data_IF_614147145686
#
_entry.id   IF_614147145686
#
_cell.length_a   1.000
_cell.length_b   1.000
_cell.length_c   1.000
_cell.angle_alpha   90.00
_cell.angle_beta   90.00
_cell.angle_gamma   90.00
#
_symmetry.space_group_name_H-M   'P 1'
#
loop_
_entity.id
_entity.type
_entity.pdbx_description
1 polymer ?
#
# COMPACT_ATOMS: atom_id res chain seq x y z
N UNK A 1 -5.14 -4.29 -30.64
CA UNK A 1 -6.43 -4.73 -30.24
C UNK A 1 -7.77 -3.58 -30.42
N UNK A 2 -8.95 -3.75 -30.82
CA UNK A 2 -9.74 -3.13 -30.82
C UNK A 2 -10.86 -3.26 -29.21
N UNK A 3 -10.92 -2.21 -28.31
CA UNK A 3 -11.84 -2.75 -27.15
C UNK A 3 -12.68 -1.33 -26.72
N UNK A 4 -12.85 -0.36 -27.83
CA UNK A 4 -13.42 0.63 -27.30
C UNK A 4 -15.22 0.31 -27.66
N UNK A 5 -15.72 -0.80 -27.85
CA UNK A 5 -17.10 -0.82 -28.04
C UNK A 5 -17.12 -1.75 -26.44
N UNK A 6 -16.47 -2.51 -25.49
CA UNK A 6 -16.42 -3.03 -24.33
C UNK A 6 -16.85 -1.67 -23.13
N UNK A 7 -17.20 -2.35 -22.64
CA UNK A 7 -17.99 -1.95 -21.27
C UNK A 7 -16.40 -1.37 -20.09
N UNK A 8 -15.79 -0.75 -20.74
CA UNK A 8 -14.63 -0.64 -19.63
C UNK A 8 -14.31 1.06 -18.74
N UNK A 9 -14.83 0.86 -17.74
CA UNK A 9 -14.07 2.26 -16.66
C UNK A 9 -13.03 2.22 -16.20
N UNK A 10 -12.62 3.03 -15.35
CA UNK A 10 -12.00 3.60 -14.12
C UNK A 10 -12.76 3.57 -12.92
N UNK A 11 -11.79 3.29 -11.96
CA UNK A 11 -12.46 3.31 -10.52
C UNK A 11 -11.06 4.16 -9.78
N UNK A 12 -11.13 5.41 -9.10
CA UNK A 12 -10.56 5.83 -8.53
C UNK A 12 -11.03 7.11 -7.37
N UNK A 13 -10.42 7.79 -7.03
CA UNK A 13 -10.16 8.69 -5.61
C UNK A 13 -11.19 9.87 -6.15
N UNK A 14 -11.87 10.54 -5.64
CA UNK A 14 -12.89 11.71 -6.54
C UNK A 14 -11.93 12.64 -7.02
N UNK A 15 -10.29 13.04 -6.20
CA UNK A 15 -9.68 14.00 -6.72
C UNK A 15 -8.23 13.40 -8.03
N UNK A 16 -8.68 12.42 -8.70
CA UNK A 16 -7.45 11.72 -8.78
C UNK A 16 -7.26 11.98 -10.68
N UNK A 17 -6.39 12.47 -11.03
CA UNK A 17 -6.32 13.29 -12.85
C UNK A 17 -5.67 12.24 -13.05
N UNK A 18 -4.74 11.68 -12.95
CA UNK A 18 -3.69 10.20 -13.73
C UNK A 18 -4.67 9.06 -13.13
N UNK A 19 -5.20 8.98 -13.67
CA UNK A 19 -6.13 7.36 -14.07
C UNK A 19 -5.31 6.38 -15.10
N UNK A 20 -3.92 5.42 -14.59
CA UNK A 20 -3.64 4.38 -14.67
C UNK A 20 -4.18 3.18 -15.42
N UNK A 21 -5.30 2.77 -14.40
CA UNK A 21 -5.99 1.65 -15.10
C UNK A 21 -7.29 1.45 -15.42
N UNK A 22 -8.01 0.59 -16.10
CA UNK A 22 -8.89 0.95 -16.52
C UNK A 22 -9.48 -0.70 -16.34
N UNK A 23 -10.79 -1.03 -15.94
CA UNK A 23 -11.37 -2.69 -16.24
C UNK A 23 -12.16 -3.07 -16.79
N UNK A 24 -12.41 -4.34 -17.47
CA UNK A 24 -13.40 -4.72 -17.99
C UNK A 24 -13.90 -5.97 -16.96
N UNK A 25 -15.06 -6.44 -17.02
CA UNK A 25 -15.52 -8.25 -16.26
C UNK A 25 -17.07 -8.11 -16.88
N UNK A 26 -16.60 -9.61 -16.82
CA UNK A 26 -17.97 -10.12 -17.63
C UNK A 26 -17.79 -11.86 -17.08
N UNK A 27 -19.27 -12.60 -17.15
CA UNK A 27 -18.97 -13.91 -16.97
C UNK A 27 -19.48 -14.79 -18.52
N UNK A 28 -17.84 -15.24 -18.37
CA UNK A 28 -17.97 -16.50 -19.79
C UNK A 28 -19.31 -17.16 -20.30
N UNK A 29 -19.44 -18.23 -20.81
CA UNK A 29 -20.25 -18.73 -21.34
C UNK A 29 -19.91 -20.60 -20.55
N UNK A 30 -18.38 -21.02 -20.45
CA UNK A 30 -18.38 -21.87 -19.59
C UNK A 30 -18.44 -21.65 -18.03
N UNK A 31 -18.70 -19.96 -17.39
CA UNK A 31 -19.36 -19.88 -16.28
C UNK A 31 -18.04 -19.79 -15.57
N UNK A 32 -16.81 -18.96 -16.09
CA UNK A 32 -15.57 -18.78 -15.65
C UNK A 32 -15.66 -17.15 -15.46
N UNK A 33 -14.55 -16.06 -15.28
CA UNK A 33 -14.73 -14.91 -15.41
C UNK A 33 -13.79 -14.31 -16.67
N UNK A 34 -13.96 -13.30 -16.77
CA UNK A 34 -13.41 -12.58 -18.01
C UNK A 34 -13.08 -11.40 -16.83
N UNK A 35 -11.89 -11.20 -16.83
CA UNK A 35 -11.16 -9.93 -16.40
C UNK A 35 -10.13 -9.14 -17.52
N UNK A 36 -10.46 -8.00 -18.08
CA UNK A 36 -9.32 -7.32 -18.42
C UNK A 36 -9.40 -6.61 -17.62
N UNK A 37 -7.78 -5.71 -17.63
CA UNK A 37 -6.88 -4.65 -17.10
C UNK A 37 -6.26 -4.43 -17.68
N UNK A 38 -6.63 -3.15 -18.21
CA UNK A 38 -6.36 -1.75 -19.34
C UNK A 38 -5.36 -1.18 -18.58
N UNK A 39 -3.88 -1.06 -18.89
CA UNK A 39 -3.32 0.02 -18.31
C UNK A 39 -2.29 0.72 -19.32
N UNK A 40 -2.60 2.08 -19.09
CA UNK A 40 -1.63 3.17 -20.00
C UNK A 40 -0.86 3.31 -20.57
N UNK A 41 -0.99 2.89 -22.00
CA UNK A 41 0.34 2.95 -22.53
C UNK A 41 1.88 3.99 -23.10
N UNK A 42 1.67 4.37 -21.33
CA UNK A 42 2.80 5.30 -21.13
C UNK A 42 4.16 5.03 -22.31
N UNK A 43 5.19 3.72 -22.36
CA UNK A 43 5.78 3.58 -23.11
C UNK A 43 5.33 3.71 -24.95
N UNK A 44 4.25 3.97 -25.24
CA UNK A 44 3.74 4.57 -26.55
C UNK A 44 4.58 5.99 -26.37
N UNK A 45 4.31 6.31 -25.61
CA UNK A 45 4.76 7.75 -25.67
C UNK A 45 6.21 8.84 -25.08
N UNK A 46 6.59 7.41 -23.80
CA UNK A 46 8.32 8.17 -23.44
C UNK A 46 8.80 7.05 -24.24
N UNK A 47 10.02 7.05 -25.14
CA UNK A 47 10.65 6.34 -25.55
C UNK A 47 11.74 6.65 -25.24
N UNK A 48 12.54 5.24 -24.49
CA UNK A 48 13.45 4.83 -24.21
C UNK A 48 14.85 5.94 -24.26
N UNK A 49 15.73 6.60 -23.85
CA UNK A 49 16.44 7.75 -24.36
C UNK A 49 16.50 8.61 -24.69
N UNK A 50 14.74 8.76 -24.50
CA UNK A 50 14.34 10.08 -24.77
C UNK A 50 14.44 11.44 -23.40
N UNK A 51 14.27 12.66 -23.47
CA UNK A 51 14.55 14.02 -23.12
C UNK A 51 13.57 13.10 -21.58
N UNK A 52 12.45 13.24 -21.69
CA UNK A 52 11.22 12.86 -20.62
C UNK A 52 11.62 11.49 -20.24
N UNK A 53 12.42 10.13 -21.34
CA UNK A 53 12.37 9.17 -20.56
C UNK A 53 13.96 9.60 -19.42
N UNK A 54 14.65 10.02 -19.78
CA UNK A 54 15.88 10.83 -18.89
C UNK A 54 15.40 10.88 -17.39
N UNK A 55 14.46 12.02 -17.72
CA UNK A 55 13.56 12.78 -16.39
C UNK A 55 12.82 11.71 -15.54
N UNK A 56 11.84 11.49 -16.40
CA UNK A 56 11.31 10.06 -15.56
C UNK A 56 11.93 8.86 -14.88
N UNK A 57 13.06 8.40 -15.59
CA UNK A 57 14.11 7.70 -14.92
C UNK A 57 14.85 8.60 -13.40
N UNK A 58 15.29 9.33 -13.20
CA UNK A 58 16.18 10.45 -12.54
C UNK A 58 15.15 10.50 -10.92
N UNK A 59 13.83 10.29 -11.42
CA UNK A 59 12.69 10.53 -10.57
C UNK A 59 12.67 9.50 -10.25
N UNK A 60 12.32 8.42 -11.04
CA UNK A 60 12.15 7.01 -10.03
C UNK A 60 10.60 6.77 -9.89
N UNK A 61 10.11 7.41 -9.65
CA UNK A 61 9.12 7.71 -8.66
C UNK A 61 7.71 9.08 -8.81
N UNK A 62 6.44 8.91 -8.85
CA UNK A 62 5.81 10.43 -8.04
C UNK A 62 5.84 10.47 -6.99
N UNK A 63 6.22 11.76 -6.36
CA UNK A 63 6.02 11.49 -4.80
C UNK A 63 4.82 12.57 -4.28
N UNK A 64 3.88 12.00 -3.52
CA UNK A 64 2.76 12.51 -3.16
C UNK A 64 2.93 12.94 -1.72
N UNK A 65 3.21 14.54 -1.74
CA UNK A 65 2.57 15.41 -0.54
C UNK A 65 1.51 15.66 -0.52
N UNK A 66 0.89 16.29 0.63
CA UNK A 66 -0.19 16.48 1.05
C UNK A 66 -1.32 17.43 0.33
N UNK A 67 -0.13 18.60 -0.31
CA UNK A 67 -1.11 19.98 -0.90
C UNK A 67 -0.50 19.77 -2.44
N UNK A 68 0.06 18.67 -2.88
CA UNK A 68 0.95 18.37 -4.35
C UNK A 68 1.71 17.72 -4.41
N UNK A 69 1.31 17.03 -5.67
CA UNK A 69 1.61 16.13 -6.62
C UNK A 69 3.28 16.89 -7.03
N UNK A 70 4.41 15.74 -6.94
CA UNK A 70 5.48 16.06 -8.05
C UNK A 70 5.76 14.86 -8.69
N UNK A 71 5.15 14.71 -9.82
CA UNK A 71 4.74 14.05 -10.74
C UNK A 71 5.98 13.40 -11.29
N UNK A 72 6.06 12.24 -11.70
CA UNK A 72 7.36 11.19 -12.23
C UNK A 72 7.39 12.00 -13.60
N UNK A 73 6.08 12.17 -14.73
CA UNK A 73 6.06 12.65 -15.90
C UNK A 73 5.43 13.74 -16.05
N UNK A 74 5.69 14.85 -17.28
CA UNK A 74 4.99 15.80 -17.26
C UNK A 74 3.31 15.98 -17.16
N UNK A 75 2.71 17.20 -16.82
CA UNK A 75 1.33 17.21 -16.52
C UNK A 75 0.55 16.43 -17.72
N UNK A 76 1.14 16.92 -19.06
CA UNK A 76 0.59 17.17 -20.13
C UNK A 76 0.23 15.39 -20.98
N UNK A 77 1.11 14.89 -20.34
CA UNK A 77 0.92 13.28 -20.08
C UNK A 77 0.67 12.50 -19.69
N UNK A 78 0.50 12.70 -17.91
CA UNK A 78 0.37 12.03 -16.50
C UNK A 78 -1.04 11.99 -16.88
N UNK A 79 -1.83 13.70 -16.85
CA UNK A 79 -3.52 13.54 -16.97
C UNK A 79 -3.73 13.95 -18.42
N UNK A 80 -3.24 14.19 -19.41
CA UNK A 80 -3.62 14.07 -20.42
C UNK A 80 -3.38 12.93 -21.40
N UNK A 81 -2.79 12.80 -22.22
CA UNK A 81 -2.96 11.75 -23.57
C UNK A 81 -2.49 10.03 -22.53
N UNK A 82 -1.91 10.02 -21.86
CA UNK A 82 -1.78 8.32 -21.04
C UNK A 82 -2.63 8.32 -19.90
N UNK A 83 -3.70 9.36 -19.03
CA UNK A 83 -4.83 9.13 -18.63
C UNK A 83 -5.78 8.74 -19.00
N UNK A 84 -6.88 7.34 -18.68
CA UNK A 84 -7.65 6.88 -19.03
C UNK A 84 -8.96 7.75 -19.11
N UNK A 85 -9.21 8.96 -19.33
CA UNK A 85 -10.42 9.86 -19.42
C UNK A 85 -11.57 9.15 -19.67
N UNK A 86 -12.73 9.65 -19.68
CA UNK A 86 -13.77 8.77 -20.38
C UNK A 86 -14.16 9.27 -21.69
N UNK A 87 -14.53 8.56 -22.76
CA UNK A 87 -15.78 9.70 -23.70
C UNK A 87 -14.39 9.54 -24.76
N UNK A 88 -13.26 9.22 -24.27
CA UNK A 88 -11.89 9.05 -25.46
C UNK A 88 -11.11 8.22 -25.40
N UNK A 89 -10.66 7.59 -26.93
CA UNK A 89 -9.98 6.97 -27.32
C UNK A 89 -8.26 7.15 -26.84
N UNK A 90 -7.88 5.96 -26.17
CA UNK A 90 -6.40 5.70 -25.30
C UNK A 90 -6.27 4.72 -25.36
N UNK A 91 -4.59 4.59 -25.94
CA UNK A 91 -3.79 3.49 -25.85
C UNK A 91 -3.42 3.07 -24.53
N UNK A 92 -4.00 2.07 -24.53
CA UNK A 92 -3.47 0.32 -23.46
C UNK A 92 -2.96 -0.23 -23.97
N UNK A 93 -2.06 -1.00 -22.61
CA UNK A 93 -1.21 -2.10 -22.72
C UNK A 93 -2.38 -2.83 -21.65
N UNK A 94 -3.37 -3.89 -22.11
CA UNK A 94 -4.43 -5.20 -21.63
C UNK A 94 -3.66 -6.35 -21.45
N UNK A 95 -4.22 -6.53 -19.96
CA UNK A 95 -3.77 -7.78 -19.82
C UNK A 95 -5.27 -8.46 -19.85
N UNK A 96 -5.56 -9.20 -20.31
CA UNK A 96 -7.03 -9.77 -20.68
C UNK A 96 -6.78 -11.24 -19.91
N UNK A 97 -7.57 -11.76 -18.74
CA UNK A 97 -7.46 -13.02 -17.98
C UNK A 97 -8.69 -13.94 -18.08
N UNK A 98 -8.41 -15.39 -18.30
CA UNK A 98 -9.81 -16.03 -17.96
C UNK A 98 -9.50 -16.90 -16.43
N UNK A 99 -10.53 -16.59 -15.32
CA UNK A 99 -9.87 -17.05 -13.98
C UNK A 99 -11.15 -17.58 -13.44
N UNK A 100 -11.35 -18.80 -13.22
CA UNK A 100 -12.01 -19.83 -13.08
C UNK A 100 -12.55 -19.75 -11.79
N UNK A 101 -13.90 -20.30 -10.99
CA UNK A 101 -14.57 -20.49 -10.29
C UNK A 101 -13.54 -20.53 -8.87
N UNK A 102 -12.05 -21.07 -8.74
CA UNK A 102 -11.41 -21.26 -7.91
C UNK A 102 -9.92 -20.20 -7.61
N UNK A 103 -10.75 -19.00 -8.83
CA UNK A 103 -9.20 -17.68 -8.91
C UNK A 103 -8.39 -18.20 -9.42
N UNK A 104 -7.85 -19.26 -10.07
CA UNK A 104 -7.09 -19.62 -10.81
C UNK A 104 -6.55 -19.03 -12.18
N UNK A 105 -6.22 -18.28 -12.39
CA UNK A 105 -6.05 -17.53 -14.21
C UNK A 105 -5.81 -19.25 -15.13
N UNK A 106 -6.63 -19.32 -15.33
CA UNK A 106 -6.76 -20.38 -16.79
C UNK A 106 -6.02 -20.03 -18.43
N UNK A 107 -6.15 -18.41 -18.44
CA UNK A 107 -5.81 -18.41 -19.42
C UNK A 107 -5.50 -16.85 -19.43
N UNK A 108 -4.55 -16.52 -20.23
CA UNK A 108 -4.24 -15.25 -20.00
C UNK A 108 -3.62 -14.40 -21.46
N UNK A 109 -3.71 -12.99 -21.66
CA UNK A 109 -2.98 -12.61 -23.25
C UNK A 109 -2.79 -10.79 -22.99
N UNK A 110 -1.17 -10.36 -23.32
CA UNK A 110 -0.85 -9.28 -23.06
C UNK A 110 -1.08 -8.83 -24.09
N UNK A 111 -1.42 -7.92 -24.35
CA UNK A 111 -1.86 -6.83 -25.43
C UNK A 111 -1.78 -5.47 -25.64
N UNK A 112 -0.97 -4.64 -27.01
CA UNK A 112 -1.84 -3.42 -26.73
C UNK A 112 -3.32 -3.52 -27.85
N UNK A 113 -3.69 -2.44 -27.34
CA UNK A 113 -5.20 -2.10 -27.25
C UNK A 113 -5.56 -0.79 -27.26
N UNK A 114 -6.69 -0.23 -28.42
CA UNK A 114 -7.30 0.87 -27.81
C UNK A 114 -8.69 0.95 -26.90
N UNK A 115 -8.86 1.57 -25.83
CA UNK A 115 -9.75 1.92 -25.12
C UNK A 115 -10.43 2.70 -25.34
N UNK A 116 -11.74 2.99 -24.92
CA UNK A 116 -12.50 4.37 -24.94
C UNK A 116 -13.23 3.88 -23.49
N UNK A 117 -12.68 4.38 -22.50
CA UNK A 117 -13.20 4.41 -21.16
C UNK A 117 -15.02 5.04 -20.88
N UNK A 118 -15.47 3.78 -20.67
CA UNK A 118 -17.55 4.68 -20.64
C UNK A 118 -17.97 5.30 -19.20
N UNK A 119 -17.01 5.44 -18.44
CA UNK A 119 -17.46 5.88 -17.26
C UNK A 119 -15.85 6.32 -16.27
N UNK A 120 -15.66 7.18 -15.51
CA UNK A 120 -15.19 7.62 -14.44
C UNK A 120 -15.92 7.17 -12.92
N UNK A 121 -15.25 6.35 -12.26
CA UNK A 121 -16.01 6.02 -11.41
C UNK A 121 -15.67 6.23 -9.84
N UNK A 122 -15.83 6.91 -9.03
CA UNK A 122 -15.17 7.12 -7.63
C UNK A 122 -15.25 5.84 -6.47
N UNK A 123 -14.34 5.43 -5.62
CA UNK A 123 -14.34 4.99 -4.85
C UNK A 123 -15.66 4.66 -4.11
N UNK A 124 -16.07 5.80 -3.43
CA UNK A 124 -17.11 5.94 -2.28
C UNK A 124 -18.52 5.78 -2.98
N UNK A 125 -18.81 5.75 -3.88
CA UNK A 125 -20.32 5.67 -4.79
C UNK A 125 -20.06 3.84 -5.37
N UNK A 126 -18.56 3.94 -5.78
CA UNK A 126 -19.09 2.20 -5.71
C UNK A 126 -18.79 0.91 -4.69
N UNK A 127 -18.44 1.33 -3.80
CA UNK A 127 -18.61 1.56 -2.43
C UNK A 127 -19.70 1.14 -1.26
N UNK A 128 -20.61 2.49 -1.47
CA UNK A 128 -22.12 2.94 -0.79
C UNK A 128 -23.25 1.85 -1.91
N UNK A 129 -22.63 1.83 -3.17
CA UNK A 129 -23.50 0.41 -3.78
C UNK A 129 -23.45 -1.05 -3.90
N UNK A 130 -21.87 -1.18 -3.53
CA UNK A 130 -21.55 -3.02 -3.56
C UNK A 130 -21.98 -2.81 -2.02
N UNK A 131 -21.83 -2.12 -0.57
CA UNK A 131 -21.93 -2.80 0.48
C UNK A 131 -23.66 -2.59 0.62
N UNK A 132 -24.22 -1.26 0.66
CA UNK A 132 -25.26 -0.86 1.02
C UNK A 132 -26.84 -0.88 0.12
N UNK A 133 -26.09 -1.09 -1.55
CA UNK A 133 -27.20 -1.12 -2.44
C UNK A 133 -28.26 -0.05 -2.42
N UNK A 134 -27.15 1.55 -1.96
CA UNK A 134 -27.77 2.52 -1.76
C UNK A 134 -27.91 3.15 -3.46
N UNK A 135 -29.38 3.86 -3.32
CA UNK A 135 -29.93 4.19 -4.47
C UNK A 135 -29.90 5.26 -5.20
N UNK A 136 -29.12 5.89 -4.48
CA UNK A 136 -27.72 7.59 -5.34
C UNK A 136 -27.08 6.90 -5.89
N UNK A 137 -26.01 6.29 -5.58
CA UNK A 137 -24.99 5.26 -6.02
C UNK A 137 -25.48 4.75 -7.42
N UNK A 138 -25.97 3.84 -7.07
CA UNK A 138 -26.81 3.00 -8.08
C UNK A 138 -27.53 4.21 -9.04
N UNK A 139 -27.98 5.12 -8.94
CA UNK A 139 -28.45 6.03 -9.96
C UNK A 139 -26.90 6.81 -10.94
N UNK A 140 -26.12 6.70 -9.98
CA UNK A 140 -24.73 7.87 -10.38
C UNK A 140 -24.43 6.77 -11.38
N UNK A 141 -23.95 5.63 -11.04
CA UNK A 141 -23.27 4.17 -11.38
C UNK A 141 -24.32 3.97 -12.87
N UNK A 142 -25.73 3.74 -12.05
CA UNK A 142 -26.56 3.08 -13.38
C UNK A 142 -26.50 1.50 -13.89
N UNK A 143 -27.64 0.74 -14.24
CA UNK A 143 -27.84 -0.17 -13.87
C UNK A 143 -27.02 -1.00 -14.72
N UNK A 144 -26.14 -0.66 -16.00
CA UNK A 144 -25.35 -1.45 -16.94
C UNK A 144 -23.85 -1.75 -15.87
N UNK A 145 -23.33 -0.47 -15.61
CA UNK A 145 -22.13 -0.60 -14.63
C UNK A 145 -22.21 -1.82 -13.43
N UNK A 146 -24.00 -1.03 -12.17
CA UNK A 146 -23.78 -1.55 -11.50
C UNK A 146 -23.85 -3.73 -11.67
N UNK A 147 -24.18 -4.07 -12.58
CA UNK A 147 -24.29 -5.36 -12.70
C UNK A 147 -22.72 -5.99 -12.81
N UNK A 148 -22.05 -5.24 -13.69
CA UNK A 148 -20.63 -5.61 -13.70
C UNK A 148 -19.72 -5.21 -12.96
N UNK A 149 -19.90 -4.32 -11.83
CA UNK A 149 -19.55 -4.34 -10.33
C UNK A 149 -19.96 -5.26 -8.92
N UNK A 150 -20.94 -5.82 -9.30
CA UNK A 150 -21.37 -6.99 -8.69
C UNK A 150 -20.43 -8.31 -9.38
N UNK A 151 -20.67 -8.70 -10.24
CA UNK A 151 -19.57 -9.71 -11.04
C UNK A 151 -17.86 -9.17 -10.42
N UNK A 152 -17.65 -7.83 -10.74
CA UNK A 152 -16.40 -7.77 -9.90
C UNK A 152 -16.35 -8.09 -8.51
N UNK A 153 -17.27 -7.73 -7.64
CA UNK A 153 -16.74 -7.94 -6.25
C UNK A 153 -17.25 -9.58 -6.12
N UNK A 154 -18.16 -10.43 -6.76
CA UNK A 154 -17.31 -11.82 -6.54
C UNK A 154 -16.55 -12.21 -6.45
N UNK A 155 -16.33 -12.32 -7.81
CA UNK A 155 -14.81 -12.08 -8.27
C UNK A 155 -13.51 -11.65 -7.41
N UNK A 156 -13.09 -10.90 -6.60
CA UNK A 156 -12.74 -9.96 -5.44
C UNK A 156 -13.09 -10.95 -4.48
N UNK A 157 -14.27 -11.65 -3.96
CA UNK A 157 -13.42 -12.49 -3.13
C UNK A 157 -13.45 -13.68 -3.24
N UNK A 158 -13.48 -14.58 -4.40
CA UNK A 158 -12.38 -15.62 -5.00
C UNK A 158 -10.94 -15.75 -5.04
N UNK A 159 -10.66 -14.15 -5.14
CA UNK A 159 -9.28 -13.85 -5.40
C UNK A 159 -8.42 -13.95 -4.25
N UNK A 160 -9.29 -12.81 -3.37
CA UNK A 160 -9.11 -12.48 -1.68
C UNK A 160 -8.85 -13.73 -0.98
N UNK A 161 -9.94 -14.47 -1.07
CA UNK A 161 -9.73 -16.09 -0.42
C UNK A 161 -8.80 -16.76 -0.97
N UNK A 162 -8.57 -16.97 -1.84
CA UNK A 162 -7.38 -17.66 -2.67
C UNK A 162 -5.65 -16.44 -2.34
N UNK A 163 -5.56 -16.01 -2.24
CA UNK A 163 -4.61 -15.02 -1.63
C UNK A 163 -4.44 -15.05 0.01
N UNK A 164 -5.51 -15.31 0.74
CA UNK A 164 -5.37 -15.88 1.97
C UNK A 164 -4.63 -17.14 2.28
N UNK A 165 -5.68 -18.07 1.36
CA UNK A 165 -5.15 -19.56 1.59
C UNK A 165 -3.97 -19.86 1.32
N UNK A 166 -3.29 -19.00 0.02
CA UNK A 166 -1.67 -18.98 -0.10
C UNK A 166 -1.15 -18.27 1.34
N UNK A 167 -0.81 -17.91 2.33
CA UNK A 167 -0.56 -17.10 3.32
C UNK A 167 -0.40 -16.09 2.84
N UNK A 168 -0.92 -15.48 2.40
CA UNK A 168 -0.80 -13.50 2.01
C UNK A 168 -0.62 -12.82 3.49
N UNK A 169 -0.21 -11.91 3.69
CA UNK A 169 -0.49 -11.64 4.86
C UNK A 169 -1.15 -10.07 4.98
N UNK A 170 -1.87 -9.78 5.36
CA UNK A 170 -2.52 -8.70 5.25
C UNK A 170 -2.77 -7.62 6.64
N UNK A 171 -2.15 -6.78 6.86
CA UNK A 171 -1.69 -5.66 7.84
C UNK A 171 -2.82 -4.55 7.36
N UNK A 172 -3.94 -5.01 8.70
CA UNK A 172 -5.12 -3.76 8.62
C UNK A 172 -4.66 -2.51 10.21
N UNK A 173 -3.65 -1.80 9.00
CA UNK A 173 -3.16 -0.43 9.72
C UNK A 173 -4.21 0.81 9.10
N UNK A 174 -4.84 1.72 10.20
CA UNK A 174 -4.99 2.70 9.69
C UNK A 174 -4.13 3.64 9.56
N UNK A 175 -4.54 4.00 8.09
CA UNK A 175 -3.89 5.27 7.61
C UNK A 175 -4.58 6.40 7.55
N UNK A 176 -3.59 7.67 8.16
CA UNK A 176 -4.14 8.73 8.62
C UNK A 176 -4.13 9.60 7.42
N UNK A 177 -5.38 10.50 7.52
CA UNK A 177 -5.41 11.22 6.08
C UNK A 177 -5.60 13.22 6.88
N UNK A 178 -4.44 13.62 6.46
CA UNK A 178 -4.51 14.57 6.57
C UNK A 178 -4.89 16.30 5.50
N UNK A 179 -6.16 16.59 6.07
CA UNK A 179 -7.12 17.47 5.25
C UNK A 179 -5.94 18.96 5.53
N UNK A 180 -6.39 19.76 4.32
CA UNK A 180 -5.55 20.99 4.56
C UNK A 180 -6.43 22.10 3.32
N UNK A 181 -6.39 23.31 4.20
CA UNK A 181 -6.75 23.90 3.07
C UNK A 181 -6.05 24.50 2.24
N UNK A 182 -6.79 25.72 1.14
CA UNK A 182 -5.85 26.40 0.06
C UNK A 182 -4.68 26.95 0.24
N UNK A 183 -4.47 27.35 1.53
CA UNK A 183 -3.24 27.79 2.27
C UNK A 183 -2.40 26.90 2.71
N UNK A 184 -2.53 25.26 2.84
CA UNK A 184 -2.13 24.17 3.31
C UNK A 184 -2.05 24.24 4.26
N UNK A 185 -2.50 24.80 5.26
CA UNK A 185 -3.01 24.46 6.36
C UNK A 185 -3.72 23.22 6.83
N UNK A 186 -3.05 22.48 8.09
CA UNK A 186 -4.49 21.42 8.42
C UNK A 186 -5.65 21.95 9.03
N UNK A 187 -6.87 21.19 8.46
CA UNK A 187 -7.87 21.45 8.60
C UNK A 187 -8.48 20.40 9.52
N UNK A 188 -8.35 19.08 9.13
CA UNK A 188 -8.75 17.80 10.20
C UNK A 188 -7.42 16.85 9.71
N UNK A 189 -7.73 15.88 11.01
CA UNK A 189 -6.51 14.21 10.79
C UNK A 189 -7.88 13.58 11.01
N UNK A 190 -8.03 12.70 10.36
CA UNK A 190 -8.88 11.14 10.52
C UNK A 190 -8.42 9.64 9.71
N UNK A 191 -8.88 8.73 10.14
CA UNK A 191 -8.56 7.48 9.55
C UNK A 191 -9.03 7.09 7.97
N UNK A 192 -8.30 7.24 6.97
CA UNK A 192 -8.85 6.80 5.58
C UNK A 192 -9.60 5.06 5.71
N UNK A 193 -10.69 4.94 5.31
CA UNK A 193 -11.51 3.66 5.47
C UNK A 193 -11.10 2.61 3.88
N UNK A 194 -10.06 2.04 4.20
CA UNK A 194 -10.42 0.75 3.10
C UNK A 194 -11.36 -0.03 2.96
N UNK A 195 -12.52 0.41 1.91
CA UNK A 195 -13.53 0.36 1.54
C UNK A 195 -13.58 -1.17 0.29
N UNK A 196 -14.99 -1.88 0.25
CA UNK A 196 -14.78 -2.97 -0.50
C UNK A 196 -14.18 -2.27 -2.18
N UNK A 197 -14.81 -1.27 -2.62
CA UNK A 197 -13.89 -1.17 -3.95
C UNK A 197 -12.31 -0.75 -4.06
N UNK A 198 -11.88 -0.29 -3.03
CA UNK A 198 -10.66 -0.14 -3.31
C UNK A 198 -9.96 -1.65 -2.84
N UNK A 199 -10.24 -2.65 -2.28
CA UNK A 199 -10.39 -4.08 -1.77
C UNK A 199 -10.28 -4.89 -3.48
N UNK A 200 -11.13 -4.27 -3.96
CA UNK A 200 -11.88 -4.61 -5.36
C UNK A 200 -10.46 -4.39 -6.11
N UNK A 201 -10.22 -3.22 -6.69
CA UNK A 201 -8.90 -2.47 -7.56
C UNK A 201 -7.52 -3.09 -6.96
N UNK A 202 -7.34 -3.55 -5.87
CA UNK A 202 -6.23 -3.95 -5.40
C UNK A 202 -6.05 -5.41 -5.40
N UNK A 203 -7.13 -6.41 -5.17
CA UNK A 203 -6.83 -7.57 -6.02
C UNK A 203 -6.65 -7.90 -7.12
N UNK A 204 -7.65 -6.90 -7.93
CA UNK A 204 -7.35 -7.00 -9.74
C UNK A 204 -5.87 -6.94 -10.25
N UNK A 205 -5.64 -5.72 -9.59
CA UNK A 205 -4.24 -5.19 -10.13
C UNK A 205 -3.57 -6.21 -9.01
N UNK A 206 -3.20 -7.01 -8.25
CA UNK A 206 -2.41 -7.94 -7.67
C UNK A 206 -2.02 -8.79 -8.75
N UNK A 207 -3.61 -9.84 -9.30
CA UNK A 207 -3.64 -11.02 -9.94
C UNK A 207 -3.13 -10.55 -11.37
N UNK A 208 -3.06 -8.94 -12.10
CA UNK A 208 -2.98 -8.76 -13.13
C UNK A 208 -0.84 -8.80 -12.91
N UNK A 209 -0.81 -8.48 -11.93
CA UNK A 209 1.12 -8.36 -11.45
C UNK A 209 1.59 -9.60 -11.38
N UNK A 210 0.72 -10.45 -10.71
CA UNK A 210 0.81 -11.73 -10.89
C UNK A 210 1.22 -12.16 -11.89
N UNK A 211 0.41 -13.02 -13.05
CA UNK A 211 0.27 -12.70 -14.53
C UNK A 211 1.28 -12.18 -15.35
N UNK A 212 1.62 -10.97 -15.47
CA UNK A 212 2.57 -10.77 -16.27
C UNK A 212 3.84 -11.16 -15.61
N UNK A 213 4.32 -10.70 -14.30
CA UNK A 213 5.46 -11.68 -13.86
C UNK A 213 5.56 -13.21 -14.19
N UNK A 214 4.38 -13.85 -14.52
CA UNK A 214 4.96 -15.11 -14.34
C UNK A 214 5.03 -15.57 -15.85
N UNK A 215 4.42 -14.83 -16.82
CA UNK A 215 4.85 -15.19 -17.85
C UNK A 215 6.15 -14.74 -18.51
N UNK A 216 6.22 -13.77 -17.82
CA UNK A 216 7.68 -12.80 -18.28
C UNK A 216 9.11 -13.86 -17.76
N UNK A 217 8.73 -14.27 -16.35
CA UNK A 217 9.84 -15.57 -15.92
C UNK A 217 9.75 -16.94 -16.89
N UNK A 218 8.98 -17.51 -16.89
CA UNK A 218 8.55 -18.90 -17.88
C UNK A 218 9.43 -18.46 -19.26
N UNK A 219 8.93 -17.51 -20.07
CA UNK A 219 9.45 -16.39 -21.11
C UNK A 219 10.75 -16.28 -20.86
N UNK A 220 11.66 -16.38 -20.15
CA UNK A 220 12.95 -16.79 -20.20
C UNK A 220 13.55 -15.00 -20.58
N UNK A 221 13.03 -14.06 -20.46
CA UNK A 221 13.05 -12.26 -20.51
C UNK A 221 13.72 -11.74 -19.26
N UNK A 222 14.86 -10.67 -19.65
CA UNK A 222 15.17 -10.07 -18.47
C UNK A 222 13.76 -9.05 -17.70
N UNK A 223 13.74 -9.46 -16.75
CA UNK A 223 12.26 -8.38 -16.47
C UNK A 223 12.95 -7.88 -15.53
N UNK A 224 11.90 -7.01 -14.13
CA UNK A 224 12.16 -5.93 -12.99
C UNK A 224 11.22 -6.96 -12.65
N UNK A 225 11.29 -7.77 -11.06
CA UNK A 225 10.72 -8.25 -10.11
C UNK A 225 10.13 -7.45 -8.62
N UNK A 226 9.37 -7.28 -7.87
CA UNK A 226 8.86 -6.57 -6.89
C UNK A 226 9.34 -7.65 -5.89
N UNK A 227 10.46 -7.78 -5.11
CA UNK A 227 10.18 -8.51 -4.19
C UNK A 227 10.63 -7.97 -2.70
N UNK A 228 10.25 -8.88 -1.88
CA UNK A 228 10.13 -9.46 -0.80
C UNK A 228 10.90 -10.54 0.26
N UNK A 229 12.09 -9.92 0.55
CA UNK A 229 13.20 -11.37 0.83
C UNK A 229 12.46 -12.13 2.14
N UNK A 230 12.95 -13.23 2.24
CA UNK A 230 12.72 -13.89 3.95
C UNK A 230 13.33 -12.70 4.43
N UNK A 231 12.11 -12.52 5.56
CA UNK A 231 12.85 -11.67 7.15
C UNK A 231 14.54 -12.17 7.47
N UNK A 232 14.84 -10.73 8.36
CA UNK A 232 16.32 -11.34 9.22
C UNK A 232 15.86 -12.20 10.13
N UNK A 233 16.88 -13.01 10.29
CA UNK A 233 16.70 -14.47 11.44
C UNK A 233 16.78 -14.03 12.96
N UNK A 234 17.94 -12.74 13.00
CA UNK A 234 17.69 -12.13 14.18
C UNK A 234 16.36 -11.42 14.14
N UNK A 235 15.63 -10.36 14.13
CA UNK A 235 14.83 -9.48 14.14
C UNK A 235 13.47 -10.69 13.96
N UNK A 236 13.30 -11.69 13.03
CA UNK A 236 12.29 -12.83 13.31
C UNK A 236 12.50 -13.59 14.94
N UNK A 237 13.35 -13.67 15.45
CA UNK A 237 14.24 -14.59 16.43
C UNK A 237 13.33 -13.37 17.73
N UNK A 238 13.70 -12.05 17.95
CA UNK A 238 13.08 -11.49 18.95
C UNK A 238 11.47 -11.80 18.51
N UNK A 239 10.95 -11.37 17.60
CA UNK A 239 9.59 -11.19 17.45
C UNK A 239 8.80 -12.63 17.60
N UNK A 240 9.72 -13.62 17.70
CA UNK A 240 9.34 -15.01 18.10
C UNK A 240 9.25 -15.15 19.55
N UNK A 241 10.33 -14.70 20.13
CA UNK A 241 10.23 -14.56 21.51
C UNK A 241 9.37 -13.69 22.07
N UNK A 242 8.85 -12.47 21.59
CA UNK A 242 8.04 -12.04 21.91
C UNK A 242 6.56 -12.31 22.33
N UNK A 243 5.95 -13.16 20.97
CA UNK A 243 5.28 -13.51 20.72
C UNK A 243 4.44 -14.77 21.62
N UNK A 244 6.10 -15.83 22.47
CA UNK A 244 5.70 -16.84 23.47
C UNK A 244 5.03 -16.26 24.85
N UNK A 245 6.06 -15.26 24.79
CA UNK A 245 6.09 -14.37 26.23
C UNK A 245 4.53 -14.34 26.06
N UNK A 246 3.81 -14.23 25.41
CA UNK A 246 1.57 -14.14 25.05
C UNK A 246 1.15 -15.09 25.13
N UNK A 247 1.77 -16.23 24.71
CA UNK A 247 1.51 -17.85 24.73
C UNK A 247 1.09 -18.28 23.35
N UNK A 248 1.50 -17.60 22.59
CA UNK A 248 1.44 -17.76 21.06
C UNK A 248 2.81 -18.53 20.45
N UNK A 249 2.31 -19.54 19.44
CA UNK A 249 3.77 -19.88 18.93
C UNK A 249 3.70 -20.01 17.42
N UNK A 250 4.91 -19.77 16.39
CA UNK A 250 4.69 -20.40 15.21
C UNK A 250 5.33 -21.73 15.50
N UNK A 251 4.56 -23.04 14.18
CA UNK A 251 5.20 -23.64 13.51
C UNK A 251 6.47 -23.33 12.65
N UNK A 252 7.37 -24.36 13.03
CA UNK A 252 8.66 -24.05 11.72
C UNK A 252 9.90 -24.01 12.18
N UNK A 253 10.99 -24.29 11.01
CA UNK A 253 12.42 -23.95 11.70
C UNK A 253 12.79 -22.62 11.22
N UNK A 254 13.36 -21.71 11.91
CA UNK A 254 13.75 -19.85 12.01
C UNK A 254 14.37 -19.62 10.53
N UNK A 255 14.31 -20.38 9.73
CA UNK A 255 14.93 -19.99 8.48
C UNK A 255 14.32 -20.15 7.02
N UNK A 256 12.59 -20.39 7.43
CA UNK A 256 11.82 -21.38 6.69
C UNK A 256 10.88 -20.95 6.79
N UNK A 257 10.29 -20.52 7.92
CA UNK A 257 9.48 -19.99 8.30
C UNK A 257 8.46 -19.13 7.15
N UNK A 258 7.38 -20.09 6.71
CA UNK A 258 6.45 -19.74 5.24
C UNK A 258 5.59 -18.76 6.07
N UNK A 259 5.07 -17.83 5.58
CA UNK A 259 4.63 -16.52 5.24
C UNK A 259 2.67 -17.07 6.15
N UNK A 260 2.64 -18.11 5.01
CA UNK A 260 1.23 -18.67 6.29
C UNK A 260 1.23 -18.76 7.97
N UNK A 261 2.63 -19.42 8.21
CA UNK A 261 2.42 -19.27 9.39
C UNK A 261 2.72 -17.96 10.59
N UNK A 262 2.97 -17.04 9.77
CA UNK A 262 2.82 -15.92 10.01
C UNK A 262 1.58 -14.80 10.24
N UNK A 263 0.73 -15.13 9.01
CA UNK A 263 -0.32 -15.27 8.85
C UNK A 263 -1.51 -15.63 9.56
N UNK A 264 -1.23 -17.28 10.47
CA UNK A 264 -1.99 -17.50 11.52
C UNK A 264 -1.71 -16.58 12.95
N UNK A 265 -1.04 -16.19 13.48
CA UNK A 265 -0.64 -15.23 14.24
C UNK A 265 -1.36 -14.23 14.10
N UNK A 266 -1.40 -13.49 12.93
CA UNK A 266 -2.54 -12.39 12.57
C UNK A 266 -3.57 -12.13 12.60
N UNK A 267 -4.30 -13.73 12.44
CA UNK A 267 -5.32 -14.01 12.81
C UNK A 267 -5.83 -14.77 13.96
N UNK A 268 -4.95 -14.86 14.72
CA UNK A 268 -5.47 -15.45 16.00
C UNK A 268 -5.36 -14.23 17.30
N UNK A 269 -4.71 -13.17 16.95
CA UNK A 269 -4.60 -12.00 17.62
C UNK A 269 -5.84 -10.75 17.20
N UNK A 270 -6.16 -11.20 16.11
CA UNK A 270 -7.75 -10.40 15.06
C UNK A 270 -8.58 -9.85 16.59
N UNK A 271 -8.61 -8.34 16.81
CA UNK A 271 -10.09 -8.26 17.94
C UNK A 271 -9.27 -8.50 19.55
N UNK A 272 -7.90 -9.06 19.41
CA UNK A 272 -7.25 -9.14 21.09
C UNK A 272 -6.59 -7.67 21.19
N UNK A 273 -6.68 -7.65 22.56
CA UNK A 273 -6.10 -6.53 23.33
C UNK A 273 -4.39 -6.12 22.62
N UNK A 274 -3.63 -7.32 21.77
CA UNK A 274 -2.37 -7.39 21.60
C UNK A 274 -2.25 -7.21 20.25
N UNK A 275 -3.40 -6.97 19.35
CA UNK A 275 -3.64 -7.54 18.35
C UNK A 275 -2.69 -6.13 17.48
N UNK A 276 -2.57 -4.67 17.38
CA UNK A 276 -1.65 -3.75 17.29
C UNK A 276 -0.65 -3.60 17.71
N UNK A 277 -0.22 -4.67 18.95
CA UNK A 277 1.52 -4.64 19.30
C UNK A 277 2.12 -5.38 18.67
N UNK A 278 1.50 -7.13 18.36
CA UNK A 278 2.08 -8.17 17.85
C UNK A 278 2.17 -7.77 15.87
N UNK A 279 0.81 -7.37 15.61
CA UNK A 279 1.00 -7.02 14.11
C UNK A 279 1.85 -5.26 13.78
N UNK A 280 2.61 -4.73 14.64
CA UNK A 280 3.50 -3.81 14.67
C UNK A 280 4.98 -4.33 14.69
N UNK A 281 4.75 -5.17 15.36
CA UNK A 281 6.24 -5.85 15.61
C UNK A 281 6.20 -6.88 14.42
N UNK A 282 5.93 -7.45 14.45
CA UNK A 282 5.84 -8.34 13.02
C UNK A 282 5.95 -7.78 11.70
N UNK A 283 5.71 -6.26 11.34
CA UNK A 283 5.96 -5.38 10.55
C UNK A 283 7.46 -5.44 10.76
N UNK A 284 7.79 -4.68 11.61
CA UNK A 284 9.01 -4.86 11.91
C UNK A 284 10.79 -5.67 11.75
N UNK A 285 9.62 -7.12 11.71
CA UNK A 285 10.43 -7.96 11.74
C UNK A 285 10.74 -8.45 10.52
N UNK A 286 9.57 -8.08 9.29
CA UNK A 286 9.95 -8.24 7.73
C UNK A 286 10.54 -7.09 6.93
N UNK A 287 11.38 -7.34 5.93
CA UNK A 287 11.96 -6.70 4.84
C UNK A 287 11.17 -5.66 4.43
N UNK A 288 11.90 -4.52 3.93
CA UNK A 288 11.47 -4.09 3.13
C UNK A 288 11.55 -4.06 1.55
N UNK A 289 10.25 -4.80 0.82
CA UNK A 289 10.21 -4.79 -0.38
C UNK A 289 11.31 -3.60 -1.30
N UNK A 290 11.63 -4.17 -2.50
CA UNK A 290 12.43 -3.80 -3.58
C UNK A 290 12.44 -4.33 -4.58
N UNK A 291 13.20 -3.67 -6.07
CA UNK A 291 12.79 -3.63 -7.48
C UNK A 291 14.35 -4.93 -7.44
N UNK A 292 14.54 -5.38 -8.05
CA UNK A 292 15.80 -6.19 -8.64
C UNK A 292 15.24 -7.18 -9.77
N UNK A 293 16.43 -6.94 -10.83
CA UNK A 293 16.69 -8.05 -12.03
C UNK A 293 15.93 -9.51 -11.91
N UNK A 294 16.96 -9.56 -10.66
CA UNK A 294 16.50 -11.20 -9.75
C UNK A 294 15.28 -11.50 -9.54
N UNK A 295 14.21 -12.40 -9.97
CA UNK A 295 13.64 -13.07 -9.54
C UNK A 295 13.48 -13.64 -8.24
N UNK A 296 12.77 -13.10 -7.19
CA UNK A 296 12.94 -14.04 -5.60
C UNK A 296 11.42 -13.96 -5.38
N UNK A 297 10.79 -14.37 -4.20
CA UNK A 297 9.54 -14.38 -3.44
C UNK A 297 9.35 -12.80 -2.81
N UNK A 298 7.94 -12.50 -3.27
CA UNK A 298 7.19 -11.52 -2.60
C UNK A 298 6.64 -12.24 -1.22
N UNK A 299 7.63 -11.82 -0.24
CA UNK A 299 7.30 -13.22 1.74
C UNK A 299 5.42 -12.24 1.99
N UNK A 300 5.20 -11.13 1.98
CA UNK A 300 4.23 -10.51 2.60
C UNK A 300 3.09 -10.57 1.35
N UNK A 301 3.14 -11.20 0.20
CA UNK A 301 2.04 -11.38 -0.78
C UNK A 301 2.03 -13.19 -0.96
N UNK A 302 3.06 -13.58 -0.10
CA UNK A 302 2.85 -14.87 -0.52
C UNK A 302 3.53 -15.77 -2.25
N UNK A 303 3.90 -15.17 -2.84
CA UNK A 303 4.02 -14.85 -4.52
C UNK A 303 5.61 -15.49 -4.58
N UNK A 304 5.45 -16.18 -5.52
CA UNK A 304 6.58 -16.17 -6.50
C UNK A 304 7.23 -15.63 -7.51
N UNK A 305 6.08 -15.31 -8.37
CA UNK A 305 6.09 -14.05 -9.17
C UNK A 305 5.57 -12.97 -8.96
N UNK A 306 6.11 -11.91 -8.98
CA UNK A 306 5.41 -10.43 -8.77
C UNK A 306 6.23 -9.18 -9.15
N UNK A 307 5.81 -8.15 -9.95
CA UNK A 307 6.00 -7.30 -10.37
C UNK A 307 4.85 -6.25 -10.66
N UNK A 308 5.51 -4.84 -10.44
CA UNK A 308 5.04 -3.57 -10.80
C UNK A 308 4.64 -3.81 -12.36
N UNK A 309 3.27 -4.24 -12.55
CA UNK A 309 3.25 -3.48 -14.04
C UNK A 309 1.37 -2.13 -14.43
N UNK A 310 0.76 -2.21 -12.88
CA UNK A 310 -0.27 -1.71 -13.39
C UNK A 310 -0.20 -0.16 -12.90
N UNK A 311 1.31 0.63 -12.97
CA UNK A 311 1.01 1.90 -12.15
C UNK A 311 2.46 2.88 -12.98
N UNK A 312 2.27 2.93 -14.97
CA UNK A 312 3.38 3.57 -15.20
C UNK A 312 3.67 4.93 -15.80
N UNK A 313 2.51 5.50 -15.13
CA UNK A 313 2.16 7.03 -15.00
C UNK A 313 3.35 7.62 -13.76
N UNK A 314 3.03 6.94 -13.37
CA UNK A 314 4.14 6.99 -11.78
C UNK A 314 5.25 6.14 -11.05
N UNK A 315 5.12 5.25 -11.53
CA UNK A 315 6.62 4.69 -11.46
C UNK A 315 7.13 3.80 -12.77
N UNK A 316 8.53 4.01 -12.50
CA UNK A 316 9.66 3.85 -13.81
C UNK A 316 9.93 2.45 -14.21
N UNK A 317 9.74 1.64 -13.12
CA UNK A 317 9.76 0.23 -13.28
C UNK A 317 8.55 -0.10 -13.92
N UNK A 318 7.78 0.10 -13.44
CA UNK A 318 6.16 -0.24 -15.12
C UNK A 318 6.71 0.29 -16.06
N UNK A 319 6.65 1.06 -16.42
CA UNK A 319 7.12 2.44 -17.52
C UNK A 319 8.30 1.15 -18.42
N UNK A 320 9.43 0.42 -17.46
CA UNK A 320 10.53 -0.44 -17.85
C UNK A 320 10.30 -1.59 -18.35
N UNK A 321 8.94 -2.45 -17.60
CA UNK A 321 8.55 -3.52 -18.07
C UNK A 321 7.88 -3.35 -19.21
N UNK A 322 7.15 -2.09 -19.37
CA UNK A 322 5.80 -2.17 -21.02
C UNK A 322 6.55 -2.02 -21.86
N UNK A 323 8.05 -1.62 -21.69
CA UNK A 323 8.94 -1.48 -23.24
C UNK A 323 9.05 -2.65 -23.25
N UNK A 324 9.98 -3.54 -22.06
CA UNK A 324 10.09 -5.28 -22.68
C UNK A 324 9.16 -6.15 -22.98
N UNK A 325 8.01 -5.57 -23.08
CA UNK A 325 6.59 -6.13 -22.98
C UNK A 325 6.56 -6.36 -24.34
N UNK A 326 6.36 -4.46 -24.96
CA UNK A 326 6.39 -4.22 -26.32
C UNK A 326 7.43 -4.66 -27.38
N UNK A 327 8.31 -5.06 -26.97
CA UNK A 327 9.67 -5.47 -27.80
C UNK A 327 9.39 -6.55 -28.11
N UNK A 328 9.11 -7.80 -27.25
CA UNK A 328 8.19 -9.58 -27.00
C UNK A 328 7.60 -9.38 -27.82
N UNK A 329 6.37 -8.70 -27.74
CA UNK A 329 4.75 -9.13 -28.39
C UNK A 329 5.22 -8.37 -29.80
N UNK A 330 5.80 -7.28 -30.10
CA UNK A 330 6.15 -7.00 -31.86
C UNK A 330 7.45 -7.80 -32.23
N UNK A 331 7.60 -8.72 -31.82
CA UNK A 331 8.72 -9.66 -32.62
C UNK A 331 9.98 -8.91 -32.52
N UNK A 332 10.61 -8.20 -31.71
CA UNK A 332 11.31 -7.07 -31.54
C UNK A 332 12.81 -8.06 -30.26
N UNK A 333 12.12 -8.86 -29.57
CA UNK A 333 13.15 -9.10 -28.64
C UNK A 333 13.99 -10.33 -29.31
N UNK A 334 15.55 -9.87 -29.69
CA UNK A 334 16.54 -10.21 -30.27
C UNK A 334 17.28 -10.67 -29.16
N UNK A 335 18.59 -11.22 -29.13
CA UNK A 335 19.45 -11.09 -28.49
C UNK A 335 20.23 -9.71 -28.08
N UNK A 336 20.50 -9.03 -29.59
CA UNK A 336 20.82 -7.81 -28.60
C UNK A 336 19.94 -6.95 -27.91
N UNK A 337 18.56 -7.49 -27.78
CA UNK A 337 17.76 -6.69 -26.82
C UNK A 337 17.57 -7.39 -25.79
N UNK A 338 18.12 -8.83 -25.80
CA UNK A 338 18.31 -9.28 -24.17
C UNK A 338 19.41 -9.02 -23.65
N UNK A 339 20.68 -8.66 -24.35
CA UNK A 339 21.80 -8.23 -23.89
C UNK A 339 21.53 -6.86 -23.35
N UNK A 340 21.40 -5.98 -23.68
CA UNK A 340 20.81 -4.31 -23.60
C UNK A 340 19.75 -4.64 -22.07
N UNK A 341 18.76 -5.61 -22.07
CA UNK A 341 18.11 -5.30 -21.03
C UNK A 341 18.96 -5.91 -19.45
N UNK A 342 19.56 -7.10 -19.65
CA UNK A 342 20.25 -7.65 -18.84
C UNK A 342 21.22 -6.90 -18.52
N UNK A 343 22.10 -5.73 -19.18
CA UNK A 343 22.84 -4.56 -18.93
C UNK A 343 22.27 -3.71 -18.05
N UNK A 344 21.22 -3.27 -18.61
CA UNK A 344 20.35 -1.73 -17.90
C UNK A 344 19.50 -2.37 -16.28
N UNK A 345 19.08 -3.64 -16.68
CA UNK A 345 17.89 -3.85 -15.28
C UNK A 345 19.05 -3.95 -13.90
N UNK A 346 19.83 -4.13 -13.78
CA UNK A 346 20.19 -3.74 -12.49
C UNK A 346 20.22 -2.53 -11.93
N UNK A 347 21.07 -1.27 -12.61
CA UNK A 347 20.69 -0.12 -12.08
C UNK A 347 19.47 0.99 -12.08
N UNK A 348 18.29 -0.15 -13.12
CA UNK A 348 17.24 0.63 -13.02
C UNK A 348 16.49 0.48 -11.31
N UNK A 349 16.39 -1.12 -11.04
CA UNK A 349 15.97 -1.66 -9.76
C UNK A 349 16.69 -0.72 -8.95
N UNK A 350 18.10 -0.54 -8.83
CA UNK A 350 18.61 -0.33 -7.24
C UNK A 350 18.24 1.75 -7.41
N UNK A 351 18.31 2.09 -8.89
CA UNK A 351 17.98 3.45 -8.69
C UNK A 351 16.39 3.71 -8.37
N UNK A 352 15.27 2.52 -9.05
CA UNK A 352 13.76 2.91 -8.51
C UNK A 352 14.02 2.46 -7.31
N UNK A 353 14.38 1.68 -6.38
CA UNK A 353 14.35 1.39 -5.10
C UNK A 353 14.84 2.28 -4.23
N UNK A 354 15.80 2.95 -4.35
CA UNK A 354 16.19 4.27 -4.22
C UNK A 354 15.50 5.72 -3.87
N UNK A 355 14.58 5.48 -4.89
CA UNK A 355 13.80 6.72 -5.23
C UNK A 355 12.53 6.92 -4.37
N UNK A 356 12.39 5.46 -4.12
CA UNK A 356 10.91 5.09 -3.60
C UNK A 356 10.97 5.38 -1.96
N UNK A 357 12.18 4.99 -1.57
CA UNK A 357 12.44 4.81 0.03
C UNK A 357 12.86 6.87 -0.11
N UNK A 358 13.64 7.35 -0.93
CA UNK A 358 13.54 9.02 -0.46
C UNK A 358 12.07 9.61 -0.88
N UNK A 359 11.13 9.18 -1.58
CA UNK A 359 9.51 9.77 -1.55
C UNK A 359 8.77 9.38 -0.07
N UNK A 360 8.97 8.25 0.22
CA UNK A 360 8.41 7.75 1.16
C UNK A 360 8.88 8.52 2.39
N UNK A 361 10.06 8.75 2.73
CA UNK A 361 11.19 9.64 3.60
C UNK A 361 10.30 10.74 3.63
N UNK A 362 10.25 11.29 2.59
CA UNK A 362 9.61 13.56 2.02
C UNK A 362 7.93 12.86 2.32
N UNK A 363 7.13 12.35 2.28
CA UNK A 363 5.98 12.03 2.67
C UNK A 363 5.78 12.07 4.11
N UNK A 364 6.58 11.26 4.85
CA UNK A 364 6.52 10.77 5.79
C UNK A 364 6.93 12.09 7.18
N UNK A 365 7.80 12.74 6.53
CA UNK A 365 8.38 14.06 7.27
C UNK A 365 7.25 15.36 7.13
N UNK A 366 6.49 15.36 5.77
CA UNK A 366 5.40 16.25 5.42
C UNK A 366 4.50 16.17 6.43
N UNK A 367 3.87 14.57 6.51
CA UNK A 367 3.25 14.37 7.72
C UNK A 367 3.57 14.96 9.16
N UNK A 368 4.42 13.99 9.47
CA UNK A 368 4.83 14.50 10.55
C UNK A 368 5.00 16.34 11.24
N UNK A 369 5.62 16.89 9.76
CA UNK A 369 5.46 18.44 10.22
C UNK A 369 3.88 18.65 10.64
N UNK A 370 3.37 18.19 9.76
CA UNK A 370 1.45 18.03 9.19
C UNK A 370 0.75 18.17 10.78
N UNK A 371 0.92 16.62 11.34
CA UNK A 371 0.42 16.84 12.45
C UNK A 371 0.78 17.43 13.86
N UNK A 372 2.56 17.41 13.66
CA UNK A 372 2.43 18.68 14.74
C UNK A 372 1.46 20.16 14.24
N UNK A 373 1.80 20.76 13.33
CA UNK A 373 1.07 21.85 13.51
C UNK A 373 -0.16 22.29 13.62
N UNK A 374 -1.11 20.96 13.47
CA UNK A 374 -2.65 19.92 13.86
C UNK A 374 -2.70 20.23 15.18
N UNK A 375 -1.80 19.50 16.15
CA UNK A 375 -1.14 19.39 17.10
C UNK A 375 -1.30 20.22 17.83
N UNK A 376 -0.51 21.77 17.42
CA UNK A 376 -0.26 23.09 17.95
C UNK A 376 -1.40 23.76 18.88
N UNK A 377 -2.64 23.38 18.25
CA UNK A 377 -3.80 24.03 18.74
C UNK A 377 -4.33 23.33 19.78
N UNK A 378 -4.56 21.95 20.34
CA UNK A 378 -4.77 21.66 21.19
C UNK A 378 -3.96 21.37 22.56
N UNK A 379 -2.76 21.90 22.74
CA UNK A 379 -1.79 21.70 23.52
C UNK A 379 -2.86 22.24 25.38
N UNK A 380 -2.87 21.35 25.94
CA UNK A 380 -3.49 21.27 27.58
C UNK A 380 -4.83 20.61 27.19
N UNK A 381 -4.75 19.92 25.94
CA UNK A 381 -5.91 19.18 25.95
C UNK A 381 -6.07 17.50 26.15
N UNK A 382 -6.21 16.82 26.37
CA UNK A 382 -6.16 15.74 26.64
C UNK A 382 -7.38 14.75 25.64
N UNK A 383 -6.59 13.56 25.39
CA UNK A 383 -6.86 12.58 24.33
C UNK A 383 -6.59 10.72 25.21
N UNK A 384 -7.23 9.77 24.75
CA UNK A 384 -7.09 8.61 24.56
C UNK A 384 -6.12 8.49 23.81
N UNK A 385 -5.11 7.58 24.04
CA UNK A 385 -4.33 6.84 23.13
C UNK A 385 -3.93 5.97 23.50
N UNK A 386 -3.29 5.10 22.80
CA UNK A 386 -2.75 3.74 22.48
C UNK A 386 -0.68 3.73 23.09
N UNK A 387 -0.33 3.04 23.33
CA UNK A 387 1.45 2.86 23.44
C UNK A 387 1.65 1.90 22.66
N UNK A 388 2.29 2.93 20.99
CA UNK A 388 2.75 2.34 19.69
C UNK A 388 4.18 2.13 19.87
N UNK A 389 4.67 2.60 21.17
CA UNK A 389 6.39 2.09 20.99
C UNK A 389 6.61 2.63 22.12
N UNK A 390 7.75 1.53 23.05
CA UNK A 390 8.12 1.64 24.32
C UNK A 390 9.80 1.87 23.87
N UNK A 391 10.72 2.80 24.57
CA UNK A 391 12.35 2.93 24.00
C UNK A 391 12.74 3.67 25.54
N UNK A 392 14.27 3.49 25.48
CA UNK A 392 15.31 3.84 26.12
C UNK A 392 14.90 5.08 27.25
N UNK A 393 14.27 5.78 26.32
CA UNK A 393 13.80 7.33 26.93
C UNK A 393 12.78 7.76 26.70
N UNK A 394 11.48 7.10 26.50
CA UNK A 394 10.21 7.31 26.72
C UNK A 394 9.39 6.33 25.89
N UNK A 395 8.38 6.55 25.71
CA UNK A 395 6.87 6.07 25.62
C UNK A 395 6.36 6.92 24.51
N UNK A 396 5.86 6.08 23.44
CA UNK A 396 5.02 6.32 22.19
C UNK A 396 3.80 5.92 22.57
N UNK A 397 2.76 7.33 22.58
CA UNK A 397 1.04 7.00 22.31
C UNK A 397 0.97 7.81 21.01
N UNK A 398 0.01 6.75 20.60
CA UNK A 398 -0.58 6.99 19.11
C UNK A 398 -2.16 6.85 19.68
N UNK A 399 -2.62 8.57 19.16
CA UNK A 399 -3.91 8.92 19.23
C UNK A 399 -4.99 8.12 18.02
N UNK A 400 -6.04 8.60 18.27
CA UNK A 400 -7.48 7.81 17.32
C UNK A 400 -6.96 8.46 16.02
N UNK A 401 -6.84 9.53 15.52
CA UNK A 401 -6.82 10.12 14.62
C UNK A 401 -4.89 9.66 14.01
N UNK A 402 -4.31 9.08 14.26
CA UNK A 402 -2.93 8.27 13.92
C UNK A 402 -1.86 9.33 14.32
N UNK A 403 -2.27 10.54 15.62
CA UNK A 403 -1.43 11.20 15.38
C UNK A 403 -0.47 10.68 16.57
N UNK A 404 1.50 10.42 16.23
CA UNK A 404 2.27 10.13 17.35
C UNK A 404 2.65 11.10 18.27
N UNK A 405 2.96 10.85 19.45
CA UNK A 405 3.85 11.62 20.32
C UNK A 405 4.22 10.99 21.77
N UNK A 406 5.58 11.56 22.00
CA UNK A 406 6.36 11.04 23.00
C UNK A 406 6.12 11.70 24.20
N UNK A 407 5.94 10.89 26.15
CA UNK A 407 6.16 10.61 27.04
C UNK A 407 7.29 9.97 27.47
N UNK A 408 8.17 11.32 27.58
CA UNK A 408 9.34 11.54 28.19
C UNK A 408 9.73 10.69 29.83
N UNK A 409 10.24 9.68 29.82
CA UNK A 409 10.63 9.42 30.92
C UNK A 409 11.01 10.45 31.89
N UNK A 410 11.41 11.76 32.01
CA UNK A 410 11.66 12.40 32.52
C UNK A 410 10.57 13.22 33.34
N UNK A 411 9.12 13.40 32.35
CA UNK A 411 7.90 13.92 32.55
C UNK A 411 7.35 12.98 33.55
N UNK A 412 7.76 11.52 33.65
CA UNK A 412 6.90 11.00 34.65
C UNK A 412 7.21 10.50 36.03
N UNK A 413 6.86 11.96 37.05
CA UNK A 413 7.21 12.12 38.48
C UNK A 413 7.03 10.63 39.39
N UNK A 414 6.06 10.57 38.86
CA UNK A 414 5.75 9.11 39.85
C UNK A 414 6.57 7.57 40.26
N UNK A 415 7.43 7.59 39.65
CA UNK A 415 8.51 6.42 39.51
C UNK A 415 9.75 6.93 38.89
N UNK A 416 11.19 6.26 38.70
CA UNK A 416 12.02 6.12 37.73
C UNK A 416 11.77 4.79 36.84
N UNK A 417 11.62 5.13 35.74
CA UNK A 417 10.82 4.00 34.43
C UNK A 417 12.08 3.43 33.82
N UNK A 418 12.48 2.27 33.64
CA UNK A 418 13.61 1.54 32.72
C UNK A 418 13.01 0.70 31.92
N UNK A 419 13.65 0.91 30.81
CA UNK A 419 12.90 -0.07 29.47
C UNK A 419 13.58 -1.29 29.87
N UNK A 420 12.81 -2.13 29.77
CA UNK A 420 13.21 -3.71 29.53
C UNK A 420 12.65 -3.90 27.94
N UNK A 421 13.81 -4.27 27.36
CA UNK A 421 14.23 -4.64 25.95
C UNK A 421 13.85 -6.11 25.95
N UNK A 422 13.96 -7.38 26.88
CA UNK A 422 13.21 -8.20 26.77
C UNK A 422 11.47 -8.60 26.59
N UNK A 423 11.05 -7.84 27.28
CA UNK A 423 10.00 -7.59 27.43
C UNK A 423 8.99 -6.67 26.67
N UNK A 424 9.63 -5.56 26.34
CA UNK A 424 9.30 -4.74 25.55
C UNK A 424 8.64 -3.36 26.49
N UNK A 425 8.99 -2.98 27.53
CA UNK A 425 8.18 -2.46 28.65
C UNK A 425 8.63 -1.25 29.46
N UNK A 426 8.11 -0.20 30.01
CA UNK A 426 8.58 0.70 30.59
C UNK A 426 8.42 0.23 31.81
N UNK A 427 9.67 -0.18 33.25
CA UNK A 427 8.88 -0.78 34.72
C UNK A 427 9.52 0.54 35.31
N UNK A 428 8.70 1.02 36.19
CA UNK A 428 8.84 1.95 37.57
C UNK A 428 10.08 0.91 38.17
N UNK A 429 10.87 1.56 38.88
CA UNK A 429 11.51 0.62 39.72
C UNK A 429 11.11 0.28 41.02
N UNK A 430 10.56 1.31 41.48
CA UNK A 430 9.96 1.63 43.09
C UNK A 430 8.62 1.03 42.92
N UNK A 431 7.80 1.15 42.39
CA UNK A 431 6.07 1.57 41.94
C UNK A 431 6.11 -0.18 41.68
N UNK A 432 6.96 -0.82 40.48
CA UNK A 432 6.71 -1.50 39.42
C UNK A 432 5.58 -1.44 38.29
N UNK A 433 5.24 -0.25 38.68
CA UNK A 433 4.44 0.13 37.50
C UNK A 433 4.66 -0.45 36.16
N UNK A 434 4.08 -0.91 35.53
CA UNK A 434 4.70 -1.36 33.69
C UNK A 434 3.69 -0.77 32.64
N UNK A 435 4.34 0.15 31.44
CA UNK A 435 3.51 0.11 30.73
C UNK A 435 3.91 -0.46 29.19
N UNK A 436 3.21 -1.33 28.58
CA UNK A 436 3.34 -2.03 27.78
C UNK A 436 2.96 -1.51 26.33
N UNK A 437 3.71 -1.96 25.72
CA UNK A 437 2.90 -1.36 23.87
C UNK A 437 1.22 -1.93 24.00
N UNK A 438 0.36 -1.09 23.70
CA UNK A 438 -0.47 -1.37 23.48
C UNK A 438 -1.61 -1.10 24.32
N UNK A 439 -0.91 -1.13 25.89
CA UNK A 439 -1.81 -0.48 26.89
C UNK A 439 -2.77 0.85 26.59
N UNK A 440 -3.65 0.91 26.91
CA UNK A 440 -4.82 1.96 26.80
C UNK A 440 -4.25 3.59 27.95
N UNK A 441 -3.87 4.44 27.56
CA UNK A 441 -3.61 5.49 28.29
C UNK A 441 -3.81 6.66 27.95
N UNK A 442 -4.40 7.47 28.89
CA UNK A 442 -5.12 9.75 28.87
C UNK A 442 -3.71 10.53 28.69
N UNK A 443 -3.38 10.92 27.88
CA UNK A 443 -2.07 11.85 27.88
C UNK A 443 -2.64 13.30 27.19
N UNK A 444 -2.16 14.41 28.01
CA UNK A 444 -2.16 15.48 27.62
C UNK A 444 -1.23 16.22 26.90
N UNK A 445 -1.67 16.94 25.57
CA UNK A 445 -0.74 17.52 25.11
C UNK A 445 -0.13 18.56 25.70
N UNK A 446 1.32 18.06 26.08
CA UNK A 446 1.94 19.52 27.00
C UNK A 446 2.69 20.00 25.96
N UNK A 447 3.62 19.68 24.82
CA UNK A 447 4.08 20.64 23.95
C UNK A 447 4.31 19.97 22.23
N UNK A 448 4.59 21.22 22.02
CA UNK A 448 4.63 20.80 20.80
C UNK A 448 5.52 21.49 19.73
N UNK A 449 6.67 21.30 18.97
CA UNK A 449 7.22 22.05 17.97
C UNK A 449 7.79 21.42 17.18
N UNK A 450 6.49 22.47 16.07
CA UNK A 450 6.50 22.55 14.40
C UNK A 450 7.56 21.86 13.86
N UNK A 451 8.89 23.16 13.97
CA UNK A 451 9.61 22.80 13.10
C UNK A 451 10.06 21.76 13.42
N UNK A 452 10.39 20.96 14.75
CA UNK A 452 11.39 20.38 15.00
C UNK A 452 10.36 18.78 14.84
N UNK A 453 8.96 18.75 14.49
CA UNK A 453 8.01 17.42 14.23
C UNK A 453 7.52 17.17 15.37
N UNK A 454 7.99 17.46 16.45
CA UNK A 454 8.24 17.24 18.03
C UNK A 454 6.44 17.18 18.34
N UNK A 455 5.94 16.09 19.02
CA UNK A 455 5.01 16.43 20.13
C UNK A 455 4.82 15.33 21.21
N UNK A 456 5.08 16.18 22.49
CA UNK A 456 5.14 15.64 23.73
C UNK A 456 4.27 15.55 24.31
N UNK A 457 3.47 14.50 24.97
CA UNK A 457 2.67 13.93 25.49
C UNK A 457 3.43 13.87 27.36
N UNK A 458 1.69 13.98 28.35
CA UNK A 458 2.33 13.95 29.47
C UNK A 458 1.39 13.06 30.28
N UNK A 459 1.43 11.46 30.78
CA UNK A 459 0.12 11.15 30.96
C UNK A 459 -0.38 11.78 32.48
N UNK A 460 -1.71 11.49 32.05
CA UNK A 460 -2.90 12.11 33.13
C UNK A 460 -2.36 11.17 34.46
N UNK A 461 -2.62 11.98 35.32
CA UNK A 461 -2.23 11.46 36.98
C UNK A 461 -3.46 11.77 37.78
N UNK A 462 -3.73 11.01 38.64
CA UNK A 462 -5.28 11.27 39.41
C UNK A 462 -5.04 12.39 40.37
N UNK A 463 -3.99 13.17 40.27
CA UNK A 463 -3.97 14.39 41.04
C UNK A 463 -4.53 15.66 39.87
N UNK A 464 -4.07 15.18 38.59
CA UNK A 464 -4.66 16.00 37.56
C UNK A 464 -5.87 15.98 37.35
N UNK A 465 -6.68 15.08 37.68
CA UNK A 465 -7.87 14.70 37.48
C UNK A 465 -9.09 15.33 38.29
N UNK A 466 -8.91 15.41 39.96
CA UNK A 466 -9.31 16.30 40.59
C UNK A 466 -9.20 18.21 40.98
N UNK A 467 -8.15 18.58 39.87
CA UNK A 467 -7.52 20.08 39.33
C UNK A 467 -8.80 20.96 39.07
N UNK A 468 -10.02 20.16 38.28
CA UNK A 468 -11.15 21.01 37.75
C UNK A 468 -12.65 20.63 38.34
N UNK A 469 -12.70 20.72 39.70
CA UNK A 469 -13.95 20.48 40.04
C UNK A 469 -14.41 21.89 41.01
#
# INVERSE_FOLDING_TARGET
>A
MDLREELIFTIDGADAKDLDDAISAKILENGNYYLGVHIADVAHYVKEGSAIDKEAKLRGNSVYLLDRVIPMLPPELSNGICSLHPDVDRLTMSVLMEINKQGKVVNSQIVESVINSKARLVYDDVSDYLETKDSEALEKLGSEVARVLDIMAELMEILNKKRHEKGAIDFNFAEGYIEVDEDGKVVDIYKLERRISNRLIEEFMLITNETVSESYFWAEIPFLYRIHEYPDEEKLNVFLHFIRGLGYSVKGIQNEIHPRELQHIIEDIAGKKEEAVVSRMMLRSLKKAKYSEVNDIHFGLSSKYYSHFTAPIRRYPDLQIHRIIKDNINGKMNSKKVEHYERILPDVAEHSSKTERTAEEAERDVEKIKKAEYMERFIGERFEGLISGVTSFGIFVELENTVEGLVSYNSMSDDYYVFDEDRLVARGENSHKEYALGDRVEVEVYHVDKEKSIIDFIFVTEDMKHGEE
#
